data_IF_483152571144
#
_entry.id   IF_483152571144
#
_cell.length_a   1.000
_cell.length_b   1.000
_cell.length_c   1.000
_cell.angle_alpha   90.00
_cell.angle_beta   90.00
_cell.angle_gamma   90.00
#
_symmetry.space_group_name_H-M   'P 1'
#
loop_
_entity.id
_entity.type
_entity.pdbx_description
1 polymer ?
#
# COMPACT_ATOMS: atom_id res chain seq x y z
N UNK A 1 8.37 0.32 -3.50
CA UNK A 1 9.33 -0.31 -2.73
C UNK A 1 10.54 -0.91 -2.75
N UNK A 2 10.55 -1.54 -4.36
CA UNK A 2 12.15 -2.43 -4.96
C UNK A 2 12.64 -1.48 -5.41
N UNK A 3 12.58 0.12 -5.46
CA UNK A 3 13.69 0.76 -6.46
C UNK A 3 14.39 1.51 -4.75
N UNK A 4 13.61 1.50 -3.94
CA UNK A 4 14.16 1.44 -2.44
C UNK A 4 15.02 0.69 -2.31
N UNK A 5 14.48 -0.53 -2.06
CA UNK A 5 15.06 -1.55 -1.59
C UNK A 5 16.72 -1.78 -2.51
N UNK A 6 16.77 -1.81 -3.36
CA UNK A 6 17.67 -1.65 -4.24
C UNK A 6 18.67 -0.66 -4.60
N UNK A 7 18.25 0.58 -4.22
CA UNK A 7 18.43 1.76 -4.59
C UNK A 7 18.87 1.83 -5.96
N UNK A 8 18.10 1.92 -6.63
CA UNK A 8 17.97 2.17 -8.10
C UNK A 8 17.18 3.83 -8.34
N UNK A 9 17.85 4.48 -8.88
CA UNK A 9 17.77 5.77 -9.01
C UNK A 9 15.72 5.80 -9.95
N UNK A 10 14.80 6.33 -10.05
CA UNK A 10 13.85 6.74 -10.43
C UNK A 10 12.67 8.23 -10.43
N UNK A 11 11.95 8.40 -11.22
CA UNK A 11 11.54 9.98 -11.33
C UNK A 11 9.82 9.57 -10.57
N UNK A 12 9.73 9.83 -9.30
CA UNK A 12 8.37 9.36 -9.35
C UNK A 12 7.16 10.67 -9.53
N UNK A 13 6.57 10.17 -10.21
CA UNK A 13 5.50 11.07 -11.23
C UNK A 13 4.15 11.00 -10.33
N UNK A 14 2.97 11.79 -9.86
CA UNK A 14 1.97 11.59 -9.41
C UNK A 14 0.96 12.35 -10.64
N UNK A 15 0.03 11.29 -10.67
CA UNK A 15 -1.12 11.65 -11.77
C UNK A 15 -2.46 11.95 -10.64
N UNK A 16 -3.09 13.21 -11.47
CA UNK A 16 -4.12 13.57 -10.74
C UNK A 16 -5.15 12.45 -10.97
N UNK A 17 -5.76 12.18 -9.48
CA UNK A 17 -6.71 10.77 -9.57
C UNK A 17 -7.51 10.72 -10.85
N UNK A 18 -8.58 12.32 -11.18
CA UNK A 18 -9.60 11.95 -12.14
C UNK A 18 -8.69 12.01 -13.90
N UNK A 19 -7.63 12.07 -13.45
CA UNK A 19 -6.94 11.78 -15.03
C UNK A 19 -6.58 10.66 -15.61
N UNK A 20 -7.53 9.97 -16.27
CA UNK A 20 -8.06 9.09 -17.23
C UNK A 20 -7.34 8.56 -18.60
N UNK A 21 -6.87 9.58 -19.05
CA UNK A 21 -6.20 10.44 -20.68
C UNK A 21 -4.76 9.77 -20.45
N UNK A 22 -4.27 10.30 -19.51
CA UNK A 22 -2.48 9.86 -19.43
C UNK A 22 -2.09 8.22 -19.13
N UNK A 23 -2.98 7.64 -18.47
CA UNK A 23 -2.62 5.89 -18.05
C UNK A 23 -3.34 5.29 -19.26
N UNK A 24 -4.36 5.87 -19.64
CA UNK A 24 -5.16 5.46 -21.33
C UNK A 24 -4.16 5.69 -22.08
N UNK A 25 -3.51 6.25 -22.42
CA UNK A 25 -2.70 6.89 -23.56
C UNK A 25 -1.12 5.93 -23.75
N UNK A 26 -0.67 5.81 -22.41
CA UNK A 26 0.23 4.62 -21.93
C UNK A 26 0.08 3.04 -21.82
N UNK A 27 -0.82 2.68 -21.30
CA UNK A 27 -0.96 1.60 -21.32
C UNK A 27 -2.69 0.61 -21.54
N UNK A 28 -3.69 1.66 -21.99
CA UNK A 28 -4.65 1.18 -22.52
C UNK A 28 -5.97 1.00 -21.50
N UNK A 29 -5.58 1.28 -20.20
CA UNK A 29 -6.80 1.54 -19.29
C UNK A 29 -6.16 2.45 -18.05
N UNK A 30 -6.77 3.11 -17.73
CA UNK A 30 -6.93 3.83 -16.47
C UNK A 30 -6.49 3.05 -14.88
N UNK A 31 -5.28 2.48 -14.88
CA UNK A 31 -4.53 1.99 -13.85
C UNK A 31 -3.16 2.94 -13.31
N UNK A 32 -2.93 2.53 -12.34
CA UNK A 32 -1.30 3.03 -11.83
C UNK A 32 -0.91 1.46 -10.78
N UNK A 33 0.55 1.24 -10.40
CA UNK A 33 1.30 1.97 -11.13
C UNK A 33 1.52 1.69 -12.80
N UNK A 34 2.34 2.76 -13.12
CA UNK A 34 3.20 2.65 -14.63
C UNK A 34 4.38 2.69 -14.55
N UNK A 35 5.25 1.62 -14.81
CA UNK A 35 6.87 2.58 -15.53
C UNK A 35 6.81 2.17 -17.02
N UNK A 36 7.73 3.46 -17.50
CA UNK A 36 8.27 3.31 -18.44
C UNK A 36 9.54 3.68 -18.18
N UNK A 37 10.19 2.16 -18.40
CA UNK A 37 11.50 1.91 -18.84
C UNK A 37 12.24 3.31 -19.89
N UNK A 38 13.73 3.53 -19.52
CA UNK A 38 14.66 4.73 -20.15
C UNK A 38 14.21 4.37 -22.03
N UNK A 39 14.10 4.28 -22.93
CA UNK A 39 14.22 4.03 -24.02
C UNK A 39 13.06 2.29 -24.48
N UNK A 40 12.19 2.32 -23.40
CA UNK A 40 11.21 1.27 -23.28
C UNK A 40 9.80 1.61 -23.87
N UNK A 41 8.63 0.52 -23.49
CA UNK A 41 7.42 1.27 -24.13
C UNK A 41 6.71 0.88 -22.22
N UNK A 42 6.04 1.73 -21.87
CA UNK A 42 5.88 1.47 -20.62
C UNK A 42 4.36 0.91 -20.72
N UNK A 43 4.42 -0.26 -19.14
CA UNK A 43 4.05 -1.16 -19.26
C UNK A 43 2.74 -1.00 -17.42
N UNK A 44 1.65 -1.38 -17.33
CA UNK A 44 1.29 -1.44 -16.27
C UNK A 44 1.78 -3.00 -15.02
N UNK A 45 1.09 -3.22 -13.92
CA UNK A 45 0.89 -3.97 -13.17
C UNK A 45 2.46 -4.13 -12.25
N UNK A 46 1.57 -3.86 -10.83
CA UNK A 46 2.53 -3.76 -9.61
C UNK A 46 3.60 -5.07 -9.62
N UNK A 47 3.29 -6.07 -9.84
CA UNK A 47 4.02 -7.23 -9.76
C UNK A 47 5.02 -7.35 -10.51
N UNK A 48 4.49 -7.18 -11.55
CA UNK A 48 5.09 -7.64 -12.83
C UNK A 48 6.63 -6.38 -12.78
N UNK A 49 6.20 -4.92 -12.32
CA UNK A 49 6.99 -3.65 -11.98
C UNK A 49 8.26 -4.51 -11.35
N UNK A 50 7.71 -4.49 -9.76
CA UNK A 50 8.92 -5.20 -8.76
C UNK A 50 9.26 -6.32 -9.62
N UNK A 51 9.08 -7.13 -10.09
CA UNK A 51 10.10 -8.36 -10.57
C UNK A 51 11.09 -7.81 -11.53
N UNK A 52 10.35 -6.91 -12.68
CA UNK A 52 11.47 -6.79 -13.29
C UNK A 52 12.23 -5.75 -12.83
N UNK A 53 12.46 -4.67 -11.94
CA UNK A 53 13.50 -3.78 -11.55
C UNK A 53 14.61 -5.24 -10.33
N UNK A 54 13.15 -5.95 -9.99
CA UNK A 54 14.30 -6.41 -8.49
C UNK A 54 15.50 -7.46 -9.85
N UNK A 55 14.74 -8.07 -10.83
CA UNK A 55 15.75 -8.96 -11.97
C UNK A 55 16.88 -8.38 -12.82
N UNK A 56 16.82 -6.51 -12.59
CA UNK A 56 17.46 -6.40 -13.88
C UNK A 56 18.37 -4.83 -13.36
N UNK A 57 17.94 -4.36 -12.35
CA UNK A 57 18.64 -3.04 -11.85
C UNK A 57 19.12 -3.18 -10.37
N UNK A 58 20.18 -2.56 -9.52
CA UNK A 58 20.32 -2.30 -8.20
C UNK A 58 21.17 -4.07 -7.67
N UNK A 59 21.94 -4.55 -8.32
CA UNK A 59 22.48 -5.64 -8.51
C UNK A 59 22.01 -6.89 -8.07
N UNK A 60 22.10 -7.93 -7.76
CA UNK A 60 21.48 -9.52 -7.69
C UNK A 60 20.34 -9.25 -6.94
N UNK A 61 19.05 -9.99 -7.60
CA UNK A 61 17.75 -10.06 -7.14
C UNK A 61 17.82 -10.30 -5.50
N UNK A 62 16.51 -9.56 -5.06
CA UNK A 62 16.96 -9.36 -3.24
C UNK A 62 15.46 -10.14 -2.84
N UNK A 63 14.69 -10.56 -3.39
CA UNK A 63 12.83 -10.85 -3.17
C UNK A 63 13.36 -12.50 -3.14
N UNK A 64 12.76 -13.06 -2.32
CA UNK A 64 12.65 -14.62 -2.69
C UNK A 64 11.14 -14.64 -3.51
N UNK A 65 10.60 -16.14 -3.61
CA UNK A 65 9.62 -16.13 -4.24
C UNK A 65 8.40 -15.86 -3.37
N UNK A 66 7.27 -15.56 -4.11
CA UNK A 66 6.15 -15.61 -2.94
C UNK A 66 5.92 -17.08 -1.90
N UNK A 67 5.68 -16.97 -0.81
CA UNK A 67 5.55 -18.08 -0.10
C UNK A 67 4.39 -19.16 -0.37
N UNK A 68 3.99 -18.60 -0.75
CA UNK A 68 2.09 -19.95 -1.26
C UNK A 68 1.50 -19.57 0.19
N UNK A 69 2.09 -19.38 1.26
CA UNK A 69 1.02 -19.11 2.33
C UNK A 69 -0.33 -19.14 2.50
N UNK A 70 -0.83 -20.26 2.44
CA UNK A 70 -2.33 -20.02 2.77
C UNK A 70 -3.02 -19.34 3.69
N UNK A 71 -2.20 -19.27 5.02
CA UNK A 71 -2.94 -18.75 6.41
C UNK A 71 -2.67 -16.87 6.04
N UNK A 72 -1.48 -16.85 5.41
CA UNK A 72 -1.10 -15.78 5.09
C UNK A 72 -2.18 -14.91 3.98
N UNK A 73 -2.27 -15.55 3.42
CA UNK A 73 -3.47 -15.09 1.90
C UNK A 73 -4.75 -14.71 2.55
N UNK A 74 -5.40 -16.13 3.67
CA UNK A 74 -6.36 -15.78 3.88
C UNK A 74 -6.44 -14.43 5.49
N UNK A 75 -5.52 -14.61 5.99
CA UNK A 75 -5.20 -13.36 6.97
C UNK A 75 -5.74 -12.07 5.89
N UNK A 76 -5.06 -11.77 4.85
CA UNK A 76 -5.32 -11.33 3.80
C UNK A 76 -6.62 -10.60 3.47
N UNK A 77 -7.28 -11.74 3.18
CA UNK A 77 -8.74 -11.63 2.67
C UNK A 77 -9.58 -10.94 3.96
N UNK A 78 -9.40 -11.85 5.02
CA UNK A 78 -10.18 -11.60 6.14
C UNK A 78 -10.21 -10.02 6.68
N UNK A 79 -9.16 -9.63 6.55
CA UNK A 79 -8.91 -7.94 7.26
C UNK A 79 -8.63 -7.29 6.21
N UNK A 80 -9.21 -7.24 4.55
CA UNK A 80 -9.21 -6.25 3.29
C UNK A 80 -10.49 -5.10 3.77
N UNK A 81 -11.72 -5.98 4.01
CA UNK A 81 -12.79 -4.81 4.07
C UNK A 81 -12.89 -4.24 5.76
N UNK A 82 -12.51 -4.71 6.84
CA UNK A 82 -12.37 -3.76 7.77
C UNK A 82 -11.14 -2.63 7.54
N UNK A 83 -9.81 -2.84 6.84
CA UNK A 83 -8.68 -1.68 6.76
C UNK A 83 -9.42 -0.66 5.45
N UNK A 84 -10.30 -1.22 4.80
CA UNK A 84 -10.53 -0.68 3.81
C UNK A 84 -11.39 0.48 3.95
N UNK A 85 -12.76 0.15 5.33
CA UNK A 85 -13.66 1.55 5.74
C UNK A 85 -12.92 2.25 6.45
N UNK A 86 -11.39 1.84 7.30
CA UNK A 86 -10.49 2.63 8.09
C UNK A 86 -9.86 3.53 7.14
N UNK A 87 -9.17 3.31 6.09
CA UNK A 87 -8.36 3.96 5.04
C UNK A 87 -8.66 4.70 4.16
N UNK A 88 -10.01 4.15 3.75
CA UNK A 88 -10.46 5.09 2.21
C UNK A 88 -10.88 6.42 2.49
N UNK A 89 -11.91 6.66 3.85
CA UNK A 89 -12.24 7.53 3.72
C UNK A 89 -10.88 9.12 4.30
N UNK A 90 -10.19 8.06 4.92
CA UNK A 90 -8.60 8.96 5.77
C UNK A 90 -7.72 9.56 4.63
N UNK A 91 -7.60 8.65 3.20
CA UNK A 91 -7.24 8.79 1.85
C UNK A 91 -7.74 10.03 1.50
N UNK A 92 -8.58 9.83 1.48
CA UNK A 92 -9.64 11.40 0.57
C UNK A 92 -9.29 12.33 1.33
N UNK A 93 -9.18 12.26 2.84
CA UNK A 93 -8.90 13.50 3.45
C UNK A 93 -7.23 14.04 3.83
N UNK A 94 -6.62 13.31 3.25
CA UNK A 94 -5.20 13.24 3.41
C UNK A 94 -5.06 14.54 2.31
N UNK A 95 -3.77 15.03 2.91
CA UNK A 95 -2.88 15.93 1.72
C UNK A 95 -1.95 15.57 0.52
N UNK A 96 -2.82 14.10 -0.42
CA UNK A 96 -1.68 13.43 -1.23
C UNK A 96 -2.01 14.27 -2.51
N UNK A 97 -0.90 14.24 -3.44
CA UNK A 97 -0.44 14.38 -4.20
C UNK A 97 -1.70 14.36 -5.68
N UNK A 98 -1.93 13.50 -5.75
CA UNK A 98 -3.12 13.12 -6.84
C UNK A 98 -4.59 13.62 -6.31
N UNK A 99 -4.59 13.74 -4.86
CA UNK A 99 -6.05 14.56 -4.70
C UNK A 99 -5.47 16.52 -4.37
N UNK A 100 -4.51 17.06 -5.34
CA UNK A 100 -4.16 18.20 -5.17
C UNK A 100 -5.37 19.61 -5.81
N UNK A 101 -6.33 18.22 -6.37
CA UNK A 101 -7.27 19.14 -7.57
C UNK A 101 -9.02 18.96 -6.45
N UNK A 102 -9.76 19.51 -6.89
CA UNK A 102 -10.74 18.78 -5.89
C UNK A 102 -11.71 17.79 -6.56
N UNK A 103 -11.81 18.13 -7.71
CA UNK A 103 -11.77 17.08 -9.13
C UNK A 103 -11.27 15.66 -8.71
N UNK A 104 -10.29 15.67 -8.40
CA UNK A 104 -9.73 14.37 -8.21
C UNK A 104 -10.22 13.81 -6.64
N UNK A 105 -10.54 14.64 -5.85
CA UNK A 105 -11.15 14.15 -4.59
C UNK A 105 -12.65 13.41 -4.34
N UNK A 106 -13.22 14.43 -5.42
CA UNK A 106 -14.83 14.07 -5.86
C UNK A 106 -14.60 13.03 -6.30
N UNK A 107 -14.18 12.72 -7.39
CA UNK A 107 -13.68 11.50 -8.60
C UNK A 107 -13.58 10.54 -7.49
N UNK A 108 -12.39 10.07 -6.52
CA UNK A 108 -12.42 8.96 -5.83
C UNK A 108 -13.35 8.72 -4.45
N UNK A 109 -13.97 9.95 -4.10
CA UNK A 109 -15.20 9.29 -2.99
C UNK A 109 -16.44 8.76 -3.59
N UNK A 110 -16.79 9.28 -4.81
CA UNK A 110 -17.60 9.03 -5.54
C UNK A 110 -17.84 7.33 -6.15
N UNK A 111 -15.92 7.05 -6.63
CA UNK A 111 -15.68 5.61 -7.04
C UNK A 111 -15.81 4.83 -5.55
N UNK A 112 -15.19 5.17 -4.71
CA UNK A 112 -14.87 4.57 -3.34
C UNK A 112 -16.30 4.60 -2.78
N UNK A 113 -17.27 4.71 -2.21
CA UNK A 113 -18.36 5.26 -1.44
C UNK A 113 -19.81 3.88 -2.62
N UNK A 114 -19.36 4.16 -3.77
CA UNK A 114 -20.09 2.58 -4.40
C UNK A 114 -19.19 1.67 -3.67
N UNK A 115 -18.14 1.22 -3.69
CA UNK A 115 -17.39 0.00 -3.22
C UNK A 115 -17.65 -0.38 -1.89
N UNK A 116 -17.86 0.74 -0.80
CA UNK A 116 -17.38 0.49 1.05
C UNK A 116 -18.61 1.19 1.67
N UNK A 117 -19.66 1.87 0.36
CA UNK A 117 -20.62 2.64 1.26
C UNK A 117 -19.94 4.15 1.81
N UNK A 118 -20.78 4.96 2.15
CA UNK A 118 -20.67 6.23 2.21
C UNK A 118 -19.61 6.19 3.21
N UNK A 119 -18.52 7.07 3.16
CA UNK A 119 -17.61 7.41 3.94
C UNK A 119 -17.88 8.03 5.65
N UNK A 120 -18.88 8.94 5.85
CA UNK A 120 -19.25 9.08 6.79
C UNK A 120 -20.19 8.20 8.15
N UNK A 121 -20.61 7.19 7.30
CA UNK A 121 -21.07 5.90 7.72
C UNK A 121 -19.83 5.02 8.36
N UNK A 122 -18.87 5.46 7.44
CA UNK A 122 -17.50 4.50 8.26
C UNK A 122 -16.78 5.17 9.27
N UNK A 123 -16.65 6.02 8.87
CA UNK A 123 -16.05 7.31 10.16
C UNK A 123 -17.03 7.15 11.52
N UNK A 124 -18.23 7.97 11.53
CA UNK A 124 -18.85 6.89 12.51
C UNK A 124 -18.70 5.79 13.25
N UNK A 125 -18.61 5.21 12.60
CA UNK A 125 -18.23 3.60 13.29
C UNK A 125 -16.40 3.68 13.35
N UNK A 126 -15.92 3.99 13.40
CA UNK A 126 -14.15 4.43 13.48
C UNK A 126 -14.05 3.17 14.96
N UNK A 127 -14.65 3.43 15.78
CA UNK A 127 -13.89 3.06 17.50
C UNK A 127 -14.21 1.32 16.83
N UNK A 128 -15.63 1.13 16.82
CA UNK A 128 -15.52 -0.54 16.62
C UNK A 128 -14.68 -1.05 15.35
N UNK A 129 -14.29 -0.51 14.14
CA UNK A 129 -13.13 -1.05 12.87
C UNK A 129 -11.88 -1.03 13.74
N UNK A 130 -11.67 0.26 14.35
CA UNK A 130 -10.50 0.02 15.02
C UNK A 130 -10.00 -0.96 16.37
N UNK A 131 -10.93 -0.98 17.06
CA UNK A 131 -11.08 -2.70 17.83
C UNK A 131 -10.92 -3.82 17.26
N UNK A 132 -11.59 -3.90 15.69
CA UNK A 132 -11.66 -5.07 14.99
C UNK A 132 -10.35 -4.76 14.40
N UNK A 133 -9.59 -4.21 13.48
CA UNK A 133 -8.60 -3.82 13.19
C UNK A 133 -7.47 -4.23 14.25
N UNK A 134 -7.50 -4.02 15.30
CA UNK A 134 -6.57 -4.03 17.03
C UNK A 134 -6.28 -5.63 16.63
N UNK A 135 -7.41 -6.49 16.74
CA UNK A 135 -7.52 -7.61 16.69
C UNK A 135 -7.01 -8.81 15.87
N UNK A 136 -6.94 -8.11 14.74
CA UNK A 136 -6.22 -8.78 13.13
C UNK A 136 -5.17 -8.65 13.51
N UNK A 137 -4.40 -7.27 13.67
CA UNK A 137 -2.88 -7.25 14.07
C UNK A 137 -2.49 -7.97 14.68
N UNK A 138 -2.87 -8.45 15.84
CA UNK A 138 -2.81 -9.02 17.31
C UNK A 138 -2.42 -10.18 16.54
N UNK A 139 -3.36 -10.88 15.85
CA UNK A 139 -3.47 -12.12 14.48
C UNK A 139 -2.15 -12.43 13.69
N UNK A 140 -1.73 -11.13 13.49
CA UNK A 140 -0.70 -11.29 11.96
C UNK A 140 0.27 -11.43 13.29
N UNK A 141 0.51 -10.44 13.86
CA UNK A 141 2.25 -10.76 14.52
C UNK A 141 3.01 -11.76 15.05
N UNK A 142 1.97 -12.80 15.17
CA UNK A 142 2.54 -13.86 15.51
C UNK A 142 3.10 -14.58 14.17
N UNK A 143 2.36 -13.96 12.83
CA UNK A 143 2.77 -15.03 11.57
C UNK A 143 4.12 -14.40 10.96
N UNK A 144 4.59 -13.17 11.84
CA UNK A 144 5.85 -12.88 11.25
C UNK A 144 7.02 -13.54 11.68
N UNK A 145 8.15 -14.12 10.47
CA UNK A 145 9.28 -14.56 10.73
C UNK A 145 10.18 -13.69 11.79
N UNK A 146 10.59 -12.10 11.77
CA UNK A 146 11.31 -11.13 12.31
C UNK A 146 10.77 -10.11 12.43
N UNK A 147 10.74 -9.10 13.40
CA UNK A 147 10.46 -7.78 12.92
C UNK A 147 10.84 -7.16 11.21
N UNK A 148 11.70 -7.91 10.29
CA UNK A 148 12.25 -7.72 9.19
C UNK A 148 11.75 -8.12 8.05
N UNK A 149 11.37 -8.99 8.08
CA UNK A 149 10.36 -9.90 7.14
C UNK A 149 9.24 -10.64 7.61
N UNK A 150 7.98 -11.09 6.50
CA UNK A 150 6.94 -11.59 6.92
C UNK A 150 7.57 -13.31 6.78
N UNK A 151 8.81 -13.86 6.10
CA UNK A 151 8.95 -15.04 6.07
C UNK A 151 10.75 -15.04 6.42
N UNK A 152 11.13 -16.52 6.19
CA UNK A 152 12.84 -16.30 6.96
C UNK A 152 13.64 -15.49 5.85
N UNK A 153 13.30 -15.10 4.61
CA UNK A 153 13.86 -14.54 3.05
C UNK A 153 13.12 -13.04 3.34
N UNK A 154 13.61 -11.92 2.86
CA UNK A 154 12.86 -10.56 2.52
C UNK A 154 12.14 -11.15 0.89
N UNK A 155 10.67 -11.17 0.33
CA UNK A 155 10.19 -11.60 -0.24
C UNK A 155 8.97 -10.75 -1.02
N UNK A 156 8.21 -11.14 -1.62
CA UNK A 156 7.21 -10.86 -2.70
C UNK A 156 6.02 -10.30 -1.54
N UNK A 157 6.00 -11.32 -0.56
CA UNK A 157 4.90 -11.53 0.34
C UNK A 157 4.90 -10.07 1.38
N UNK A 158 6.20 -9.44 1.82
CA UNK A 158 6.53 -8.23 2.30
C UNK A 158 6.35 -7.03 1.59
N UNK A 159 6.26 -7.39 0.23
CA UNK A 159 5.68 -6.18 -1.37
C UNK A 159 4.45 -6.06 -1.00
N UNK A 160 3.52 -6.97 -0.84
CA UNK A 160 1.89 -7.38 -0.58
C UNK A 160 1.52 -6.08 0.57
N UNK A 161 2.19 -6.82 1.41
CA UNK A 161 1.62 -6.74 3.03
C UNK A 161 2.06 -5.32 3.46
N UNK A 162 3.71 -4.91 3.00
CA UNK A 162 3.91 -3.50 3.72
C UNK A 162 2.61 -2.42 3.12
N UNK A 163 2.77 -2.97 1.85
CA UNK A 163 1.58 -1.75 0.89
C UNK A 163 -0.14 -2.09 1.70
N UNK A 164 -0.54 -2.33 2.02
CA UNK A 164 -1.41 -2.82 3.17
C UNK A 164 -1.43 -2.38 4.71
N UNK A 165 -0.24 -2.46 4.65
CA UNK A 165 -0.37 -1.98 6.64
C UNK A 165 0.19 -1.03 6.43
N UNK A 166 0.69 0.03 5.44
CA UNK A 166 1.79 1.44 5.11
C UNK A 166 0.16 2.24 5.52
N UNK A 167 -1.14 1.83 4.66
CA UNK A 167 -2.08 2.65 4.42
C UNK A 167 -3.23 2.74 5.75
N UNK A 168 -2.50 2.19 6.72
CA UNK A 168 -3.76 1.61 8.47
C UNK A 168 -2.72 2.75 8.95
N UNK A 169 -1.46 3.20 8.71
CA UNK A 169 -0.54 4.20 9.88
C UNK A 169 -0.76 5.95 9.30
N UNK A 170 -2.75 5.85 8.72
CA UNK A 170 -2.80 6.86 9.29
C UNK A 170 -4.10 7.03 9.95
N UNK A 171 -4.33 6.47 10.41
CA UNK A 171 -4.85 5.28 11.82
C UNK A 171 -4.87 5.92 12.96
N UNK A 172 -5.42 6.87 13.83
CA UNK A 172 -4.58 7.48 15.06
C UNK A 172 -4.63 6.51 16.02
N UNK A 173 -5.44 5.79 16.07
CA UNK A 173 -5.91 4.43 17.20
C UNK A 173 -5.80 3.05 17.51
N UNK A 174 -4.97 3.11 16.04
CA UNK A 174 -4.81 1.47 16.29
C UNK A 174 -3.30 1.24 17.42
N UNK A 175 -3.42 0.03 17.85
CA UNK A 175 -2.65 -0.48 18.50
C UNK A 175 -1.67 -1.15 18.08
N UNK A 176 -0.22 -0.51 17.73
CA UNK A 176 0.37 -1.93 16.96
C UNK A 176 1.29 -2.46 17.80
N UNK A 177 1.04 -3.56 17.40
CA UNK A 177 2.29 -4.60 17.86
C UNK A 177 3.80 -4.24 17.82
N UNK A 178 4.50 -4.78 18.16
CA UNK A 178 5.88 -4.12 18.53
C UNK A 178 6.16 -4.35 17.22
N UNK A 179 6.21 -5.83 17.07
CA UNK A 179 7.26 -6.67 15.90
C UNK A 179 6.14 -6.06 14.86
N UNK A 180 5.32 -5.84 14.56
CA UNK A 180 4.46 -5.07 13.46
C UNK A 180 4.98 -3.45 13.33
N UNK A 181 5.40 -2.86 14.12
CA UNK A 181 5.59 -1.34 13.98
C UNK A 181 6.81 -1.29 14.02
N UNK A 182 7.85 -2.16 14.65
CA UNK A 182 9.68 -1.81 13.58
C UNK A 182 9.56 -2.35 12.36
N UNK A 183 8.78 -3.76 12.13
CA UNK A 183 8.84 -4.07 10.63
C UNK A 183 8.71 -3.23 9.39
N UNK A 184 7.17 -2.47 10.15
CA UNK A 184 6.54 -1.11 8.92
C UNK A 184 7.78 0.01 9.13
N UNK A 185 8.40 0.42 10.42
CA UNK A 185 9.26 1.62 9.90
C UNK A 185 10.28 0.96 9.41
N UNK A 186 11.08 -0.14 9.80
CA UNK A 186 12.50 -0.34 8.84
C UNK A 186 11.88 -1.34 7.13
N UNK A 187 10.61 -1.01 7.20
CA UNK A 187 10.65 -1.51 5.85
C UNK A 187 10.14 0.13 5.42
N UNK A 188 9.60 1.05 5.60
CA UNK A 188 9.73 2.73 5.21
C UNK A 188 11.03 3.24 5.11
N UNK A 189 11.59 2.93 5.95
CA UNK A 189 13.35 3.51 5.89
C UNK A 189 14.10 2.54 4.27
N UNK A 190 13.67 1.40 4.18
CA UNK A 190 14.84 0.34 3.52
C UNK A 190 14.00 0.70 1.75
N UNK A 191 12.97 0.94 1.94
CA UNK A 191 12.30 1.51 0.87
C UNK A 191 11.90 2.38 0.20
N UNK A 192 12.62 3.56 1.22
CA UNK A 192 12.67 5.07 1.06
C UNK A 192 10.83 5.33 0.46
N UNK A 193 10.17 4.88 1.87
CA UNK A 193 8.78 5.16 0.93
C UNK A 193 8.57 5.56 2.94
N UNK A 194 8.23 7.21 2.67
CA UNK A 194 7.41 7.57 4.02
C UNK A 194 6.02 6.99 4.59
N UNK A 195 6.06 6.68 5.75
CA UNK A 195 4.40 6.56 6.42
C UNK A 195 3.68 7.37 6.38
N UNK A 196 2.56 7.49 7.47
CA UNK A 196 1.98 8.32 6.86
C UNK A 196 0.92 8.79 8.57
N UNK A 197 1.96 8.69 9.60
CA UNK A 197 1.56 9.00 10.92
C UNK A 197 1.54 10.44 11.49
N UNK A 198 1.79 11.14 10.59
CA UNK A 198 2.44 12.28 10.55
C UNK A 198 0.82 13.17 9.65
N UNK A 199 0.35 12.34 9.28
CA UNK A 199 -0.89 12.71 7.94
C UNK A 199 -2.36 12.15 8.87
N UNK A 200 -2.12 11.01 9.93
CA UNK A 200 -2.89 10.78 10.90
C UNK A 200 -4.14 11.75 11.33
N UNK A 201 -5.61 11.42 10.79
CA UNK A 201 -6.50 12.55 11.08
C UNK A 201 -7.71 11.36 11.73
N UNK A 202 -8.83 12.26 12.64
CA UNK A 202 -9.61 11.52 13.66
C UNK A 202 -9.05 10.96 14.55
#
# INVERSE_FOLDING_TARGET
>A
MIFGLKQVPHELVFLANHDEATPVGLVGSKQAPILQPAGGRAFPESMDIVRYVDERWGGPAVLAPASGRADLKQWIRDSADVFRLLYHPRFHAAPFAEFAQRESREYYRLKKEKAIGPFDAALARTPELVEQANKLLLQLAPMFHSSHSVNEQLSYDDIDLFGRLRGLTLVRDLEWPPKLREYIDYMSEKADIPLLDNMAVY
#
